data_IF_688988528463
#
_entry.id   IF_688988528463
#
_cell.length_a   1.000
_cell.length_b   1.000
_cell.length_c   1.000
_cell.angle_alpha   90.00
_cell.angle_beta   90.00
_cell.angle_gamma   90.00
#
_symmetry.space_group_name_H-M   'P 1'
#
loop_
_entity.id
_entity.type
_entity.pdbx_description
1 polymer ?
#
# COMPACT_ATOMS: atom_id res chain seq x y z
N UNK A 1 -29.69 58.88 0.87
CA UNK A 1 -28.40 57.87 1.85
C UNK A 1 -28.99 57.52 2.98
N UNK A 2 -29.05 56.50 4.10
CA UNK A 2 -28.19 55.25 3.64
C UNK A 2 -28.47 54.15 3.42
N UNK A 3 -27.86 53.26 2.74
CA UNK A 3 -27.90 51.82 2.69
C UNK A 3 -27.47 51.29 3.50
N UNK A 4 -27.84 49.87 4.61
CA UNK A 4 -26.64 49.28 4.77
C UNK A 4 -27.00 49.03 6.96
N UNK A 5 -27.70 48.02 6.94
CA UNK A 5 -27.72 47.44 8.20
C UNK A 5 -28.26 45.93 8.45
N UNK A 6 -27.65 44.92 7.44
CA UNK A 6 -27.79 43.46 7.94
C UNK A 6 -26.63 42.35 7.55
N UNK A 7 -25.77 42.97 8.23
CA UNK A 7 -23.88 42.13 7.84
C UNK A 7 -25.10 40.48 8.61
N UNK A 8 -25.14 40.15 7.62
CA UNK A 8 -25.28 38.52 8.22
C UNK A 8 -24.19 37.75 8.50
N UNK A 9 -24.40 37.66 9.88
CA UNK A 9 -23.25 36.25 10.80
C UNK A 9 -23.74 35.00 9.91
N UNK A 10 -22.98 35.05 8.81
CA UNK A 10 -22.68 33.39 8.31
C UNK A 10 -21.60 32.52 9.21
N UNK A 11 -21.94 32.36 10.11
CA UNK A 11 -20.70 31.37 10.80
C UNK A 11 -19.96 30.79 9.77
N UNK A 12 -19.12 30.37 9.53
CA UNK A 12 -18.45 29.13 8.91
C UNK A 12 -18.79 28.15 9.68
N UNK A 13 -19.47 27.33 8.82
CA UNK A 13 -19.64 25.62 9.42
C UNK A 13 -18.68 25.04 9.08
N UNK A 14 -17.69 25.35 9.89
CA UNK A 14 -16.31 23.87 9.91
C UNK A 14 -16.89 23.12 9.78
N UNK A 15 -17.06 22.53 8.78
CA UNK A 15 -17.17 20.82 8.42
C UNK A 15 -16.16 20.45 8.81
N UNK A 16 -16.32 19.70 10.02
CA UNK A 16 -15.76 18.93 10.97
C UNK A 16 -15.56 17.52 10.10
N UNK A 17 -14.31 17.53 8.98
CA UNK A 17 -13.94 16.70 8.52
C UNK A 17 -13.68 15.36 9.56
N UNK A 18 -14.91 14.69 9.50
CA UNK A 18 -14.53 13.50 9.96
C UNK A 18 -13.64 12.11 9.43
N UNK A 19 -12.26 12.23 10.07
CA UNK A 19 -11.22 11.76 9.62
C UNK A 19 -11.68 9.78 9.61
N UNK A 20 -12.14 9.62 8.40
CA UNK A 20 -12.75 7.87 8.08
C UNK A 20 -11.71 7.35 8.60
N UNK A 21 -11.51 7.00 9.73
CA UNK A 21 -10.82 6.19 10.32
C UNK A 21 -10.47 4.61 9.89
N UNK A 22 -10.86 4.19 9.56
CA UNK A 22 -12.12 3.10 9.06
C UNK A 22 -12.15 2.83 7.48
N UNK A 23 -11.24 1.73 6.75
CA UNK A 23 -11.62 1.50 5.54
C UNK A 23 -13.31 1.46 4.91
N UNK A 24 -13.40 1.58 3.91
CA UNK A 24 -15.04 0.90 3.57
C UNK A 24 -14.72 -0.03 2.62
N UNK A 25 -15.05 -1.01 2.87
CA UNK A 25 -15.03 -2.36 2.22
C UNK A 25 -16.19 -3.04 1.52
N UNK A 26 -15.75 -3.07 0.06
CA UNK A 26 -16.72 -3.24 -1.02
C UNK A 26 -16.79 -4.80 -0.92
N UNK A 27 -17.58 -5.53 -1.16
CA UNK A 27 -17.61 -6.39 -1.31
C UNK A 27 -17.91 -6.85 -3.20
N UNK A 28 -17.62 -8.39 -3.68
CA UNK A 28 -17.92 -8.15 -5.33
C UNK A 28 -18.82 -8.08 -5.91
N UNK A 29 -20.10 -7.54 -4.89
CA UNK A 29 -20.98 -7.11 -5.82
C UNK A 29 -21.21 -5.74 -5.84
N UNK A 30 -20.20 -4.78 -5.56
CA UNK A 30 -20.32 -3.55 -5.25
C UNK A 30 -19.10 -3.52 -6.21
N UNK A 31 -18.32 -3.75 -6.46
CA UNK A 31 -17.46 -3.48 -7.72
C UNK A 31 -17.25 -4.14 -9.34
N UNK A 32 -16.30 -3.42 -10.06
CA UNK A 32 -16.63 -4.48 -10.91
C UNK A 32 -15.58 -5.39 -11.18
N UNK A 33 -14.49 -5.37 -10.31
CA UNK A 33 -13.45 -6.33 -10.44
C UNK A 33 -13.97 -8.00 -10.62
N UNK A 34 -13.00 -8.40 -11.10
CA UNK A 34 -12.97 -10.42 -11.64
C UNK A 34 -12.03 -10.88 -11.19
N UNK A 35 -11.42 -11.63 -10.49
CA UNK A 35 -10.67 -12.61 -9.99
C UNK A 35 -10.19 -13.19 -11.69
N UNK A 36 -10.75 -12.96 -12.58
CA UNK A 36 -10.14 -13.83 -14.21
C UNK A 36 -9.80 -12.99 -15.20
N UNK A 37 -9.95 -11.84 -14.13
CA UNK A 37 -8.81 -10.36 -14.96
C UNK A 37 -7.53 -10.17 -14.79
N UNK A 38 -6.95 -10.15 -13.49
CA UNK A 38 -5.88 -10.46 -13.09
C UNK A 38 -5.04 -11.85 -13.33
N UNK A 39 -3.57 -11.57 -13.08
CA UNK A 39 -2.59 -12.98 -13.48
C UNK A 39 -2.69 -13.79 -12.53
N UNK A 40 -2.80 -14.88 -12.94
CA UNK A 40 -2.94 -15.74 -12.23
C UNK A 40 -1.94 -16.37 -11.05
N UNK A 41 -1.00 -16.23 -11.16
CA UNK A 41 -0.10 -16.17 -10.48
C UNK A 41 0.06 -14.85 -9.68
N UNK A 42 -0.42 -13.72 -9.72
CA UNK A 42 -0.47 -12.81 -8.77
C UNK A 42 -1.49 -13.23 -7.44
N UNK A 43 -2.99 -13.66 -8.21
CA UNK A 43 -4.14 -14.77 -7.31
C UNK A 43 -3.01 -15.63 -6.52
N UNK A 44 -2.72 -16.95 -7.37
CA UNK A 44 -2.05 -17.96 -6.41
C UNK A 44 -0.82 -17.22 -5.49
N UNK A 45 -0.16 -16.17 -5.41
CA UNK A 45 0.84 -15.72 -4.39
C UNK A 45 -0.15 -15.45 -3.24
N UNK A 46 -1.43 -13.81 -3.63
CA UNK A 46 -1.92 -13.81 -2.38
C UNK A 46 -3.16 -15.17 -1.95
N UNK A 47 -3.29 -15.98 -2.78
CA UNK A 47 -3.75 -17.12 -2.02
C UNK A 47 -2.94 -17.98 -0.78
N UNK A 48 -1.82 -17.71 -1.20
CA UNK A 48 -1.16 -19.23 -0.60
C UNK A 48 -0.37 -18.12 0.48
N UNK A 49 -0.11 -17.16 0.30
CA UNK A 49 0.13 -16.08 2.03
C UNK A 49 -0.95 -16.56 2.58
N UNK A 50 -2.37 -15.78 2.50
CA UNK A 50 -3.40 -16.17 2.93
C UNK A 50 -3.47 -17.05 3.78
N UNK A 51 -3.32 -18.60 2.95
CA UNK A 51 -3.18 -19.67 3.69
C UNK A 51 -2.15 -20.46 4.48
N UNK A 52 -1.04 -19.66 4.37
CA UNK A 52 0.10 -19.68 5.32
C UNK A 52 -0.22 -18.52 6.65
N UNK A 53 -1.06 -17.93 6.92
CA UNK A 53 -2.17 -17.04 7.83
C UNK A 53 -1.51 -15.51 8.00
N UNK A 54 -0.57 -15.27 6.51
CA UNK A 54 -0.81 -13.38 6.41
C UNK A 54 -1.71 -12.98 5.85
N UNK A 55 -1.99 -11.75 5.86
CA UNK A 55 -2.37 -10.76 5.02
C UNK A 55 -1.88 -10.43 3.77
N UNK A 56 -2.39 -10.61 2.55
CA UNK A 56 -2.11 -10.48 1.18
C UNK A 56 -3.07 -9.90 0.33
N UNK A 57 -2.73 -8.56 -0.69
CA UNK A 57 -3.65 -8.38 -1.30
C UNK A 57 -2.82 -7.64 -2.18
N UNK A 58 -3.76 -7.46 -3.57
CA UNK A 58 -3.10 -6.67 -5.23
C UNK A 58 -4.04 -5.58 -4.51
N UNK A 59 -2.62 -4.66 -4.95
CA UNK A 59 -2.74 -3.28 -4.79
C UNK A 59 -1.95 -2.23 -6.41
N UNK A 60 -2.26 -0.59 -6.04
CA UNK A 60 -1.90 0.15 -6.75
C UNK A 60 -2.30 -0.03 -8.44
N UNK A 61 -1.40 0.65 -9.26
CA UNK A 61 -1.94 0.29 -10.50
C UNK A 61 -2.53 -0.42 -10.93
N UNK A 62 -2.31 -2.40 -10.85
CA UNK A 62 -3.07 -3.28 -11.40
C UNK A 62 -4.76 -3.27 -10.69
N UNK A 63 -5.50 -3.15 -9.27
CA UNK A 63 -6.60 -2.28 -9.42
C UNK A 63 -7.05 -1.14 -9.86
N UNK A 64 -6.52 -0.27 -10.00
CA UNK A 64 -6.88 1.35 -10.17
C UNK A 64 -7.24 0.78 -12.36
N UNK A 65 -6.05 0.00 -12.76
CA UNK A 65 -6.64 0.06 -14.03
C UNK A 65 -7.60 -0.91 -14.37
N UNK A 66 -7.86 -2.21 -14.09
CA UNK A 66 -9.01 -2.83 -13.37
C UNK A 66 -10.35 -2.71 -13.52
N UNK A 67 -10.16 -1.15 -12.50
CA UNK A 67 -11.71 -0.33 -12.27
C UNK A 67 -11.95 0.47 -13.62
N UNK A 68 -11.26 0.64 -14.13
CA UNK A 68 -10.89 1.48 -15.39
C UNK A 68 -11.40 0.66 -16.91
N UNK A 69 -11.57 -0.66 -16.91
CA UNK A 69 -11.09 -1.45 -18.02
C UNK A 69 -9.95 -1.82 -18.82
N UNK A 70 -9.27 -1.32 -18.14
CA UNK A 70 -7.78 -1.11 -18.76
C UNK A 70 -7.18 -2.36 -18.29
N UNK A 71 -6.13 -3.06 -19.30
CA UNK A 71 -5.20 -4.27 -18.62
C UNK A 71 -4.30 -3.82 -18.37
N UNK A 72 -4.09 -4.22 -17.17
CA UNK A 72 -3.10 -3.87 -15.94
C UNK A 72 -1.45 -4.54 -16.97
N UNK A 73 -0.44 -3.41 -16.52
CA UNK A 73 0.66 -3.64 -17.37
C UNK A 73 1.59 -4.78 -16.13
N UNK A 74 1.77 -4.53 -14.85
CA UNK A 74 1.98 -4.97 -13.75
C UNK A 74 1.00 -5.39 -13.02
N UNK A 75 1.62 -6.39 -11.84
CA UNK A 75 0.56 -6.86 -10.68
C UNK A 75 1.55 -7.06 -9.40
N UNK A 76 1.28 -6.46 -8.77
CA UNK A 76 2.09 -6.06 -7.20
C UNK A 76 1.29 -6.37 -6.18
N UNK A 77 1.68 -7.61 -5.57
CA UNK A 77 1.11 -7.55 -4.00
C UNK A 77 1.93 -7.02 -2.96
N UNK A 78 0.65 -6.78 -1.68
CA UNK A 78 1.36 -6.14 -0.69
C UNK A 78 0.82 -7.12 0.78
N UNK A 79 1.90 -7.19 1.52
CA UNK A 79 1.38 -8.12 2.39
C UNK A 79 2.26 -7.90 3.87
N UNK A 80 1.21 -8.82 5.28
CA UNK A 80 2.15 -8.39 6.24
C UNK A 80 3.19 -9.65 6.39
N UNK A 81 3.41 -10.71 5.55
CA UNK A 81 4.57 -11.42 5.33
C UNK A 81 6.09 -10.28 5.54
N UNK A 82 7.15 -10.46 6.21
CA UNK A 82 8.50 -9.88 5.82
C UNK A 82 9.39 -10.30 4.69
N UNK A 83 10.05 -9.88 4.05
CA UNK A 83 10.98 -10.36 2.81
C UNK A 83 11.66 -11.81 3.18
N UNK A 84 11.68 -12.14 3.84
CA UNK A 84 12.63 -13.15 4.48
C UNK A 84 11.47 -14.73 4.54
N UNK A 85 10.22 -13.74 5.22
CA UNK A 85 9.17 -14.80 5.12
C UNK A 85 8.45 -15.26 4.07
N UNK A 86 8.38 -14.22 2.85
CA UNK A 86 7.75 -14.37 1.51
C UNK A 86 8.67 -15.57 1.24
N UNK A 87 10.20 -15.37 1.07
CA UNK A 87 11.16 -15.81 0.63
C UNK A 87 10.65 -17.34 0.99
N UNK A 88 10.62 -17.78 2.11
CA UNK A 88 10.51 -19.12 2.80
C UNK A 88 9.23 -19.68 1.68
N UNK A 89 8.31 -19.36 2.17
CA UNK A 89 7.14 -19.48 1.26
C UNK A 89 7.00 -19.42 -0.29
N UNK A 90 7.99 -19.31 -1.07
CA UNK A 90 8.50 -18.92 -2.37
C UNK A 90 9.45 -19.32 -3.01
N UNK A 91 9.94 -20.40 -3.29
CA UNK A 91 11.82 -21.13 -2.85
C UNK A 91 11.96 -20.04 -4.85
N UNK A 92 11.39 -19.95 -5.53
CA UNK A 92 11.26 -18.85 -6.85
C UNK A 92 11.32 -17.31 -6.49
N UNK A 93 11.49 -17.09 -5.47
CA UNK A 93 11.75 -15.57 -4.61
C UNK A 93 12.99 -14.86 -4.58
N UNK A 94 13.27 -13.79 -4.84
CA UNK A 94 14.22 -13.37 -4.79
C UNK A 94 14.08 -11.79 -3.76
N UNK A 95 14.89 -11.76 -2.96
CA UNK A 95 14.79 -10.57 -2.18
C UNK A 95 16.00 -9.41 -2.97
N UNK A 96 14.70 -8.29 -3.40
CA UNK A 96 15.94 -7.25 -4.50
C UNK A 96 15.75 -5.63 -3.50
N UNK A 97 16.08 -5.27 -4.24
CA UNK A 97 16.61 -3.82 -3.42
C UNK A 97 17.22 -4.00 -2.24
N UNK A 98 17.87 -2.60 -2.00
CA UNK A 98 18.90 -2.02 -0.71
C UNK A 98 17.71 -1.11 0.36
N UNK A 99 17.51 0.20 -0.31
CA UNK A 99 17.04 0.86 0.43
C UNK A 99 15.59 0.24 0.90
N UNK A 100 15.02 -0.43 -0.11
CA UNK A 100 13.35 -0.89 -0.41
C UNK A 100 13.11 -1.97 -0.48
N UNK A 101 13.33 -3.04 0.37
CA UNK A 101 13.23 -4.38 0.40
C UNK A 101 12.04 -4.79 -0.36
N UNK A 102 12.38 -5.34 -1.45
CA UNK A 102 10.85 -6.04 -1.96
C UNK A 102 11.33 -7.54 -2.40
N UNK A 103 10.29 -8.33 -2.59
CA UNK A 103 10.63 -9.79 -3.44
C UNK A 103 9.86 -10.17 -4.81
N UNK A 104 10.89 -10.36 -5.29
CA UNK A 104 10.27 -10.60 -7.06
C UNK A 104 10.10 -12.20 -6.74
N UNK A 105 8.52 -12.68 -6.98
CA UNK A 105 8.79 -13.99 -7.50
C UNK A 105 8.74 -14.35 -8.80
N UNK A 106 9.15 -15.33 -9.80
CA UNK A 106 9.33 -15.27 -11.15
C UNK A 106 8.61 -16.71 -11.52
N UNK A 107 7.70 -16.28 -12.37
CA UNK A 107 7.17 -17.09 -13.29
C UNK A 107 7.57 -16.94 -14.75
N UNK A 108 8.53 -17.94 -15.20
CA UNK A 108 9.19 -17.68 -16.25
C UNK A 108 9.89 -16.42 -16.40
N UNK A 109 9.30 -15.43 -17.72
CA UNK A 109 9.65 -14.23 -17.80
C UNK A 109 8.88 -13.51 -16.91
N UNK A 110 7.42 -13.61 -16.36
CA UNK A 110 6.62 -12.78 -15.57
C UNK A 110 6.98 -12.83 -14.05
N UNK A 111 7.10 -11.49 -13.72
CA UNK A 111 7.80 -11.03 -12.19
C UNK A 111 6.79 -10.54 -11.32
N UNK A 112 6.38 -11.05 -10.37
CA UNK A 112 5.37 -10.67 -9.40
C UNK A 112 6.08 -9.91 -8.54
N UNK A 113 6.03 -8.89 -8.42
CA UNK A 113 6.33 -7.97 -6.88
C UNK A 113 5.40 -8.30 -6.15
N UNK A 114 6.25 -8.26 -4.57
CA UNK A 114 5.79 -8.64 -3.22
C UNK A 114 6.21 -7.56 -1.81
N UNK A 115 5.75 -6.65 -1.57
CA UNK A 115 6.13 -5.78 -1.10
C UNK A 115 5.97 -6.00 0.46
N UNK A 116 6.09 -6.14 1.32
CA UNK A 116 5.60 -6.07 2.89
C UNK A 116 5.05 -4.97 2.71
N UNK A 117 4.38 -4.91 4.23
CA UNK A 117 3.30 -3.35 4.50
C UNK A 117 4.84 -3.02 5.06
N UNK A 118 4.90 -1.41 5.26
CA UNK A 118 5.68 -0.58 5.83
C UNK A 118 4.72 0.14 7.37
N UNK A 119 5.56 0.67 7.84
CA UNK A 119 5.18 1.56 8.59
C UNK A 119 5.66 3.57 8.88
N UNK A 120 5.05 4.16 9.12
CA UNK A 120 6.17 5.66 9.22
C UNK A 120 7.07 5.33 9.56
N UNK A 121 8.38 6.13 9.63
CA UNK A 121 9.33 5.98 10.55
C UNK A 121 9.02 6.78 12.30
N UNK A 122 9.28 6.31 13.15
CA UNK A 122 8.75 6.77 14.38
C UNK A 122 9.51 8.35 13.99
N UNK A 123 8.59 8.71 15.00
CA UNK A 123 9.29 10.57 14.95
C UNK A 123 10.30 11.15 15.54
N UNK A 124 10.95 10.12 16.60
CA UNK A 124 11.95 10.30 17.65
C UNK A 124 13.12 9.41 16.75
N UNK A 125 14.25 10.08 16.96
CA UNK A 125 15.78 9.17 16.16
C UNK A 125 16.70 8.50 16.96
N UNK A 126 15.80 8.32 18.19
CA UNK A 126 16.55 7.81 19.39
C UNK A 126 16.10 6.26 19.25
N UNK A 127 14.82 5.75 18.14
CA UNK A 127 14.74 4.50 18.15
C UNK A 127 14.55 3.92 17.11
N UNK A 128 15.37 4.58 16.01
CA UNK A 128 15.89 4.35 14.80
C UNK A 128 16.74 2.86 15.11
N UNK A 129 16.16 1.75 14.99
CA UNK A 129 17.35 0.48 14.45
C UNK A 129 18.19 1.07 13.09
N UNK A 130 19.44 1.14 13.07
CA UNK A 130 20.13 1.76 12.14
C UNK A 130 20.23 1.09 10.59
N UNK A 131 19.61 -0.96 11.50
CA UNK A 131 19.45 -1.72 10.73
C UNK A 131 18.39 -1.52 9.49
N UNK A 132 17.43 -1.41 9.85
CA UNK A 132 15.81 -0.83 9.37
C UNK A 132 15.39 -0.02 8.59
N UNK A 133 15.92 1.42 9.79
CA UNK A 133 15.79 2.65 9.00
C UNK A 133 17.38 3.59 9.00
N UNK A 134 17.49 4.42 7.80
CA UNK A 134 18.64 5.25 7.94
C UNK A 134 18.51 6.44 6.88
N UNK A 135 19.07 7.41 7.68
CA UNK A 135 18.75 8.43 6.29
C UNK A 135 20.62 8.90 6.34
N UNK A 136 20.37 9.85 5.12
CA UNK A 136 22.01 10.49 4.94
C UNK A 136 21.85 12.10 5.72
N UNK A 137 22.85 12.65 5.83
CA UNK A 137 23.09 14.28 6.31
C UNK A 137 22.41 15.20 5.53
N UNK A 138 21.79 14.71 4.28
CA UNK A 138 20.53 15.65 3.63
C UNK A 138 19.23 15.22 4.03
N UNK A 139 18.94 14.17 4.79
CA UNK A 139 17.78 13.95 4.87
C UNK A 139 17.21 12.43 3.66
N UNK A 140 17.96 12.55 2.68
CA UNK A 140 18.07 11.38 2.09
C UNK A 140 17.54 9.74 2.46
N UNK A 141 16.70 9.01 2.79
CA UNK A 141 16.38 8.09 3.10
C UNK A 141 17.22 6.68 2.75
N UNK A 142 18.02 6.07 3.08
CA UNK A 142 18.79 5.34 2.96
C UNK A 142 18.42 3.36 3.03
N UNK A 143 17.43 3.49 3.95
CA UNK A 143 16.81 2.60 4.09
C UNK A 143 15.31 2.31 4.51
N UNK A 144 14.58 1.58 4.55
CA UNK A 144 13.28 2.41 4.76
C UNK A 144 12.41 0.70 4.94
N UNK A 145 12.63 0.23 5.84
CA UNK A 145 12.45 -1.19 6.24
C UNK A 145 11.47 -1.36 7.53
N UNK A 146 10.84 -0.11 8.02
CA UNK A 146 9.97 -0.36 8.88
C UNK A 146 8.71 -1.32 8.53
N UNK A 147 8.40 -2.28 8.85
CA UNK A 147 7.35 -3.01 8.55
C UNK A 147 6.10 -2.56 9.54
N UNK A 148 4.96 -2.43 9.06
CA UNK A 148 3.73 -1.69 9.68
C UNK A 148 2.26 -2.38 9.39
N UNK A 149 1.00 -2.18 9.44
CA UNK A 149 0.15 -2.33 9.15
C UNK A 149 -0.69 -2.16 7.89
N UNK A 150 -1.09 -2.51 7.29
CA UNK A 150 -1.90 -2.17 6.01
C UNK A 150 -2.66 -0.79 5.86
N UNK A 151 -3.28 -0.55 6.72
CA UNK A 151 -3.38 0.99 7.14
C UNK A 151 -2.57 2.19 6.64
N UNK A 152 -1.61 1.80 7.76
CA UNK A 152 -0.27 2.27 7.75
C UNK A 152 0.48 2.51 6.10
N UNK A 153 0.35 1.50 5.74
CA UNK A 153 0.62 1.34 3.90
C UNK A 153 0.14 1.82 2.95
N UNK A 154 -1.43 2.11 3.34
CA UNK A 154 -2.28 2.49 2.48
C UNK A 154 -2.15 4.44 2.51
N UNK A 155 -1.86 4.95 3.82
CA UNK A 155 -1.69 6.06 4.61
C UNK A 155 -0.54 6.92 3.63
N UNK A 156 0.79 5.66 3.54
CA UNK A 156 2.10 6.31 2.81
C UNK A 156 2.46 6.75 1.17
N UNK A 157 1.34 6.11 0.46
CA UNK A 157 0.88 6.05 -0.79
C UNK A 157 0.87 7.30 -1.13
N UNK A 158 1.34 7.58 -2.53
CA UNK A 158 1.37 9.03 -3.18
C UNK A 158 -0.56 9.57 -3.59
N UNK A 159 -0.76 8.58 -4.15
CA UNK A 159 -2.02 8.79 -4.56
C UNK A 159 -3.29 7.83 -4.46
N UNK A 160 -4.36 8.82 -3.76
CA UNK A 160 -5.89 8.11 -3.62
C UNK A 160 -6.12 6.32 -4.18
N UNK A 161 -5.66 7.01 -5.97
CA UNK A 161 -5.97 6.16 -6.71
C UNK A 161 -5.25 4.84 -6.46
N UNK A 162 -4.33 4.66 -5.95
CA UNK A 162 -3.03 3.69 -6.30
C UNK A 162 -3.10 3.34 -4.77
N UNK A 163 -4.13 3.49 -3.55
CA UNK A 163 -3.84 3.40 -2.20
C UNK A 163 -5.16 1.96 -1.78
#
# INVERSE_FOLDING_TARGET
>A
MLKKLFQSFRTPVRRTQHIRSTPEVLNSGQHSLQKTQFSRYAVNIVERLQGAGYQAYLVGGCVRDMLLGITPKDFDVATSATPEQVRAEFRNARIIGRRFKLVHIHFGREIIEVATFRANHPVNEDDEDSNQSSRNESGRILRDNVYGTLEEDAQRRDFTINA
#
